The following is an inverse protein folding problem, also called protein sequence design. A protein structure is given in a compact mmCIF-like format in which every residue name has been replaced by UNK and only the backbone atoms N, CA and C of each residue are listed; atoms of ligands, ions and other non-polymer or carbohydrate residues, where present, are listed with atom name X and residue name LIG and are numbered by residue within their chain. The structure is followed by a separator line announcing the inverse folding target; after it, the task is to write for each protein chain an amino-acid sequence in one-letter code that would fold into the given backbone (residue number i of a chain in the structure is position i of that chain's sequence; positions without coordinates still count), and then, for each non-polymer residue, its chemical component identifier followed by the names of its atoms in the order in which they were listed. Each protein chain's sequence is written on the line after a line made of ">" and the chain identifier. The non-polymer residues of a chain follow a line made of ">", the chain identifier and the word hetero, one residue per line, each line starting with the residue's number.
data_IF_066901385618
#
_entry.id   IF_066901385618
#
_cell.length_a   1.000
_cell.length_b   1.000
_cell.length_c   1.000
_cell.angle_alpha   90.00
_cell.angle_beta   90.00
_cell.angle_gamma   90.00
#
_symmetry.space_group_name_H-M   'P 1'
#
loop_
_entity.id
_entity.type
_entity.pdbx_description
1 polymer ?
#
# COMPACT_ATOMS: atom_id res chain seq x y z
N UNK A 1 16.04 -3.27 -1.69
CA UNK A 1 15.98 -3.26 -2.88
C UNK A 1 14.93 -3.21 -3.44
N UNK A 2 14.20 -2.35 -4.47
CA UNK A 2 13.35 -1.82 -4.73
C UNK A 2 13.13 -2.93 -6.55
N UNK A 3 11.05 -3.60 -6.15
CA UNK A 3 11.10 -4.36 -7.51
C UNK A 3 11.18 -3.59 -8.35
N UNK A 4 10.78 -3.93 -9.44
CA UNK A 4 10.42 -3.56 -10.97
C UNK A 4 9.33 -3.47 -11.67
N UNK A 5 8.51 -3.06 -12.63
CA UNK A 5 7.99 -3.98 -12.86
C UNK A 5 8.53 -4.91 -13.89
N UNK A 6 7.79 -6.23 -14.55
CA UNK A 6 8.81 -7.22 -15.21
C UNK A 6 9.23 -7.89 -14.05
N UNK A 7 9.74 -7.55 -12.83
CA UNK A 7 10.31 -8.73 -12.30
C UNK A 7 9.45 -9.97 -11.55
N UNK A 8 9.64 -10.55 -10.62
CA UNK A 8 8.88 -11.31 -10.13
C UNK A 8 8.64 -10.56 -8.74
N UNK A 9 7.08 -10.49 -8.03
CA UNK A 9 6.42 -9.88 -7.28
C UNK A 9 7.16 -10.29 -5.96
N UNK A 10 8.31 -9.51 -5.06
CA UNK A 10 8.61 -10.04 -3.63
C UNK A 10 7.31 -10.81 -2.83
N UNK A 11 7.36 -11.22 -2.12
CA UNK A 11 6.80 -11.37 -1.00
C UNK A 11 5.95 -10.22 -0.28
N UNK A 12 4.46 -10.08 0.29
CA UNK A 12 4.07 -8.70 1.09
C UNK A 12 5.26 -9.02 2.46
N UNK A 13 5.36 -8.07 2.82
CA UNK A 13 6.16 -8.57 4.28
C UNK A 13 5.04 -7.88 5.21
N UNK A 14 4.48 -8.52 5.36
CA UNK A 14 3.21 -8.27 6.55
C UNK A 14 3.75 -9.05 8.05
N UNK A 15 3.46 -7.82 9.14
CA UNK A 15 3.21 -8.14 10.82
C UNK A 15 2.34 -8.65 11.34
N UNK A 16 1.50 -8.64 10.67
CA UNK A 16 0.32 -9.61 11.22
C UNK A 16 -1.11 -9.74 9.78
N UNK A 17 -1.80 -10.48 9.91
CA UNK A 17 -3.00 -10.39 8.85
C UNK A 17 -3.98 -10.64 9.88
N UNK A 18 -4.32 -9.61 10.09
CA UNK A 18 -5.85 -9.17 10.68
C UNK A 18 -7.04 -10.47 10.50
N UNK A 19 -7.72 -9.98 8.89
CA UNK A 19 -8.24 -10.81 8.55
C UNK A 19 -7.98 -12.01 7.02
N UNK A 20 -8.49 -12.96 7.22
CA UNK A 20 -7.85 -14.07 6.11
C UNK A 20 -6.76 -14.46 5.68
N UNK A 21 -5.60 -14.79 6.69
CA UNK A 21 -4.33 -14.87 6.80
C UNK A 21 -3.83 -15.96 7.40
N UNK A 22 -2.73 -16.53 7.84
CA UNK A 22 -1.63 -15.93 6.98
C UNK A 22 -1.56 -16.18 5.26
N UNK A 23 -1.01 -15.91 4.78
CA UNK A 23 -1.15 -15.50 2.90
C UNK A 23 0.15 -15.40 2.43
N UNK A 24 0.91 -16.21 1.50
CA UNK A 24 1.79 -15.89 0.92
C UNK A 24 1.69 -15.95 -0.87
N UNK A 25 2.32 -15.01 -1.76
CA UNK A 25 1.92 -14.81 -2.72
C UNK A 25 2.09 -16.13 -4.12
N UNK A 26 2.96 -16.93 -3.01
CA UNK A 26 3.37 -18.13 -3.91
C UNK A 26 1.63 -18.94 -3.95
N UNK A 27 0.90 -19.08 -2.98
CA UNK A 27 -0.25 -20.01 -2.82
C UNK A 27 -1.32 -19.34 -3.68
N UNK A 28 -0.86 -18.29 -4.74
CA UNK A 28 -1.88 -18.01 -5.42
C UNK A 28 -1.42 -17.92 -7.29
N UNK A 29 -0.31 -18.51 -7.13
CA UNK A 29 0.20 -19.33 -8.69
C UNK A 29 -0.61 -19.44 -9.62
N UNK A 30 -0.84 -18.78 -10.41
CA UNK A 30 -1.78 -18.92 -12.08
C UNK A 30 -2.93 -17.88 -11.84
N UNK A 31 -3.36 -17.47 -10.76
CA UNK A 31 -4.11 -16.21 -10.66
C UNK A 31 -3.23 -14.82 -10.66
N UNK A 32 -4.48 -13.95 -11.17
CA UNK A 32 -3.99 -12.23 -11.04
C UNK A 32 -4.60 -11.84 -9.30
N UNK A 33 -3.30 -11.23 -8.93
CA UNK A 33 -3.21 -10.85 -8.10
C UNK A 33 -2.96 -9.66 -7.88
N UNK A 34 -4.16 -8.41 -7.16
CA UNK A 34 -4.40 -7.03 -6.58
C UNK A 34 -4.46 -7.02 -5.38
N UNK A 35 -3.63 -6.30 -4.81
CA UNK A 35 -3.20 -6.04 -3.50
C UNK A 35 -3.69 -3.99 -3.59
N UNK A 36 -4.55 -4.17 -2.99
CA UNK A 36 -5.28 -2.36 -2.54
C UNK A 36 -4.44 -2.17 -1.40
N UNK A 37 -3.37 -0.86 -1.28
CA UNK A 37 -2.00 -0.68 0.18
C UNK A 37 -2.86 0.92 0.61
N UNK A 38 -3.26 0.87 1.42
CA UNK A 38 -3.66 1.69 2.07
C UNK A 38 -3.59 2.34 3.60
N UNK A 39 -3.96 3.65 3.79
CA UNK A 39 -3.93 3.62 5.13
C UNK A 39 -5.34 4.24 6.00
N UNK A 40 -5.44 3.37 7.44
CA UNK A 40 -6.43 3.92 8.30
C UNK A 40 -6.68 5.20 8.21
N UNK A 41 -5.85 6.20 8.23
CA UNK A 41 -6.14 7.46 8.36
C UNK A 41 -5.67 8.35 6.72
N UNK A 42 -6.89 7.84 5.78
CA UNK A 42 -6.71 7.95 4.98
C UNK A 42 -8.11 8.34 3.80
N UNK A 43 -8.78 9.48 4.03
CA UNK A 43 -9.81 9.80 3.20
C UNK A 43 -10.35 8.74 1.78
N UNK A 44 -9.28 9.23 1.07
CA UNK A 44 -9.31 8.96 -0.25
C UNK A 44 -8.85 6.98 -0.53
N UNK A 45 -8.50 6.53 0.50
CA UNK A 45 -8.51 5.42 0.16
C UNK A 45 -10.21 4.89 0.46
N UNK A 46 -10.71 4.96 1.48
CA UNK A 46 -12.01 4.57 1.85
C UNK A 46 -13.16 5.69 0.95
N UNK A 47 -12.77 6.43 0.33
CA UNK A 47 -14.36 6.99 -0.66
C UNK A 47 -13.69 6.44 -2.01
N UNK A 48 -12.41 6.34 -2.44
CA UNK A 48 -12.12 5.15 -3.78
C UNK A 48 -11.84 3.97 -3.84
N UNK A 49 -10.06 3.79 -3.41
CA UNK A 49 -9.82 3.05 -3.52
C UNK A 49 -10.08 1.64 -3.11
N UNK A 50 -10.18 1.45 -1.81
CA UNK A 50 -11.18 0.18 -1.27
C UNK A 50 -12.41 -0.29 -1.62
N UNK A 51 -13.40 0.98 -2.31
CA UNK A 51 -14.28 0.30 -2.82
C UNK A 51 -14.28 -0.09 -4.23
N UNK A 52 -12.95 0.33 -5.15
CA UNK A 52 -12.92 -0.06 -6.41
C UNK A 52 -12.04 -1.50 -6.57
N UNK A 53 -11.43 -1.54 -5.10
CA UNK A 53 -11.00 -3.00 -5.02
C UNK A 53 -12.40 -3.96 -4.73
N UNK A 54 -13.09 -3.52 -3.80
CA UNK A 54 -14.24 -4.35 -3.21
C UNK A 54 -15.24 -5.14 -4.74
N UNK A 55 -15.37 -3.95 -5.76
CA UNK A 55 -15.96 -4.10 -6.88
C UNK A 55 -14.98 -5.36 -7.94
N UNK A 56 -13.91 -5.15 -7.66
CA UNK A 56 -12.85 -5.86 -8.50
C UNK A 56 -13.27 -7.24 -7.78
N UNK A 57 -12.93 -7.01 -6.59
CA UNK A 57 -13.29 -8.88 -5.90
C UNK A 57 -14.36 -9.55 -6.33
N UNK A 58 -15.59 -8.70 -5.83
CA UNK A 58 -17.27 -9.12 -6.16
C UNK A 58 -16.89 -9.58 -8.21
N UNK A 59 -16.62 -9.08 -8.48
CA UNK A 59 -16.93 -9.30 -9.61
C UNK A 59 -15.69 -10.62 -9.89
N UNK A 60 -14.79 -10.27 -9.53
CA UNK A 60 -13.63 -11.81 -10.37
C UNK A 60 -13.29 -12.75 -9.28
N UNK A 61 -13.62 -12.62 -8.25
CA UNK A 61 -13.43 -13.76 -7.02
C UNK A 61 -13.17 -15.10 -7.53
N UNK A 62 -14.55 -15.66 -8.58
CA UNK A 62 -14.18 -16.78 -9.03
C UNK A 62 -13.62 -17.12 -10.54
N UNK A 63 -13.19 -16.18 -10.79
CA UNK A 63 -12.81 -16.08 -12.04
C UNK A 63 -11.07 -15.83 -11.93
N UNK A 64 -9.80 -16.02 -11.39
CA UNK A 64 -8.52 -16.31 -11.39
C UNK A 64 -8.29 -15.10 -10.61
N UNK A 65 -8.49 -14.52 -10.53
CA UNK A 65 -8.17 -13.20 -9.54
C UNK A 65 -8.42 -13.14 -7.77
N UNK A 66 -7.25 -12.84 -6.91
CA UNK A 66 -7.29 -12.41 -6.07
C UNK A 66 -7.21 -11.15 -4.95
N UNK A 67 -7.68 -10.75 -4.44
CA UNK A 67 -8.02 -9.39 -3.80
C UNK A 67 -7.56 -9.49 -2.61
N UNK A 68 -6.07 -8.65 -2.27
CA UNK A 68 -5.59 -8.37 -0.70
C UNK A 68 -5.95 -6.83 -0.37
N UNK A 69 -5.71 -6.62 0.88
CA UNK A 69 -5.92 -5.34 1.61
C UNK A 69 -4.45 -5.46 1.80
N UNK A 70 -3.46 -4.33 2.32
CA UNK A 70 -2.36 -3.71 2.72
C UNK A 70 -2.87 -2.89 3.51
N UNK A 71 -2.84 -2.75 4.40
CA UNK A 71 -2.72 -1.27 5.39
C UNK A 71 -0.97 -0.96 5.92
N UNK A 72 -0.96 0.26 5.63
CA UNK A 72 0.34 0.64 5.35
C UNK A 72 0.72 1.89 6.38
N UNK A 73 1.53 2.16 6.72
CA UNK A 73 2.36 3.89 7.40
C UNK A 73 3.37 4.29 7.54
N UNK A 74 2.94 5.09 6.08
CA UNK A 74 4.31 6.30 5.93
C UNK A 74 4.61 7.47 6.80
N UNK A 75 3.29 8.29 7.30
CA UNK A 75 2.65 9.31 7.71
C UNK A 75 1.63 8.87 8.71
N UNK A 76 1.72 9.61 9.83
CA UNK A 76 0.44 9.62 10.54
C UNK A 76 0.50 8.41 11.59
N UNK A 77 1.60 7.57 11.86
CA UNK A 77 1.94 6.79 12.71
C UNK A 77 1.51 6.45 13.66
N UNK A 78 0.57 7.55 14.76
CA UNK A 78 -0.42 7.18 15.87
C UNK A 78 -1.43 7.24 15.41
N UNK A 79 -1.65 6.89 14.19
CA UNK A 79 -3.34 6.62 13.79
C UNK A 79 -3.24 5.31 13.16
N UNK A 80 -2.30 5.71 12.09
CA UNK A 80 -2.18 4.19 11.00
C UNK A 80 -1.64 3.13 11.77
N UNK A 81 -2.14 2.43 12.44
CA UNK A 81 -1.36 1.51 13.57
C UNK A 81 -2.49 0.11 13.47
N UNK A 82 -1.73 -1.12 14.07
CA UNK A 82 -2.18 -2.52 14.08
C UNK A 82 -3.75 -2.06 14.54
N UNK A 83 -3.95 -1.24 15.74
CA UNK A 83 -5.35 -1.56 16.60
C UNK A 83 -6.04 -0.96 15.82
N UNK A 84 -5.61 0.14 15.33
CA UNK A 84 -6.67 1.25 14.41
C UNK A 84 -7.26 0.03 13.34
N UNK A 85 -6.53 -0.54 12.59
CA UNK A 85 -6.51 -1.71 11.46
C UNK A 85 -7.92 -2.49 11.92
N UNK A 86 -7.55 -3.54 13.25
CA UNK A 86 -8.42 -3.77 14.29
C UNK A 86 -9.75 -3.55 14.24
N UNK A 87 -9.92 -2.27 14.88
CA UNK A 87 -11.30 -1.35 15.12
C UNK A 87 -12.29 -1.24 13.69
N UNK A 88 -11.42 -0.78 12.83
CA UNK A 88 -12.17 -0.94 11.25
C UNK A 88 -12.52 -1.95 11.03
N UNK A 89 -11.72 -3.43 10.65
CA UNK A 89 -12.49 -4.62 10.07
C UNK A 89 -13.48 -5.44 11.58
N UNK A 90 -12.87 -5.49 12.55
CA UNK A 90 -14.07 -6.01 13.71
C UNK A 90 -15.16 -5.02 13.72
N UNK A 91 -15.05 -3.96 14.30
CA UNK A 91 -15.98 -2.72 14.44
C UNK A 91 -16.59 -1.58 13.44
N UNK A 92 -15.68 -1.87 12.47
CA UNK A 92 -16.16 -0.86 11.21
C UNK A 92 -15.99 0.36 11.69
N UNK A 93 -15.37 0.88 12.50
CA UNK A 93 -15.18 2.13 13.17
C UNK A 93 -13.95 2.84 12.64
N UNK A 94 -14.35 4.26 11.90
CA UNK A 94 -12.99 4.71 11.32
C UNK A 94 -12.50 5.94 12.75
N UNK A 95 -11.31 6.15 12.26
CA UNK A 95 -10.46 7.10 12.90
C UNK A 95 -9.97 8.40 12.11
N UNK A 96 -9.79 9.46 12.91
CA UNK A 96 -8.85 10.86 12.56
C UNK A 96 -9.84 11.39 10.96
N UNK A 97 -8.88 11.86 10.32
CA UNK A 97 -9.23 12.30 8.80
C UNK A 97 -10.30 11.63 8.23
N UNK A 98 -10.30 10.59 7.98
CA UNK A 98 -10.66 9.35 7.52
C UNK A 98 -12.70 9.51 8.17
N UNK A 99 -12.09 9.51 9.40
CA UNK A 99 -13.70 9.67 10.32
C UNK A 99 -14.43 10.79 9.83
N UNK A 100 -13.40 12.20 9.83
CA UNK A 100 -14.22 13.23 9.97
C UNK A 100 -14.71 13.27 8.36
N UNK A 101 -13.72 13.11 7.54
CA UNK A 101 -14.39 13.54 5.83
C UNK A 101 -15.35 12.64 5.69
N UNK A 102 -15.55 11.57 6.23
CA UNK A 102 -16.51 10.66 5.33
C UNK A 102 -18.15 10.75 6.53
N UNK A 103 -17.83 11.21 7.84
CA UNK A 103 -19.01 11.83 7.90
C UNK A 103 -19.52 12.93 7.92
N UNK A 104 -18.80 14.22 7.03
CA UNK A 104 -18.90 15.46 6.41
C UNK A 104 -19.95 15.09 5.39
N UNK A 105 -19.27 14.17 4.71
CA UNK A 105 -19.84 13.82 3.19
C UNK A 105 -21.39 12.39 3.50
N UNK A 106 -21.44 12.37 4.77
CA UNK A 106 -22.86 11.81 4.99
C UNK A 106 -22.71 10.28 4.30
N UNK A 107 -21.37 9.88 4.37
CA UNK A 107 -21.13 8.07 3.58
C UNK A 107 -20.87 7.57 5.01
N UNK A 108 -21.25 7.46 6.15
CA UNK A 108 -21.33 6.73 6.96
C UNK A 108 -22.60 6.39 7.84
N UNK A 109 -22.85 4.99 8.71
CA UNK A 109 -23.95 4.62 9.09
C UNK A 109 -24.37 5.13 10.55
N UNK A 110 -25.60 4.71 11.00
CA UNK A 110 -25.36 5.17 12.96
C UNK A 110 -23.90 5.21 13.23
N UNK A 111 -23.77 5.94 14.48
CA UNK A 111 -22.23 5.32 14.93
C UNK A 111 -21.43 5.65 14.75
N UNK A 112 -20.97 6.61 13.38
CA UNK A 112 -19.75 7.10 12.50
C UNK A 112 -19.36 5.49 12.00
N UNK A 113 -19.80 4.38 12.40
CA UNK A 113 -19.23 3.34 11.74
C UNK A 113 -19.36 3.16 9.78
N UNK A 114 -18.55 2.78 9.53
CA UNK A 114 -18.30 2.49 7.53
C UNK A 114 -19.19 1.62 6.93
N UNK A 115 -19.90 2.31 6.14
CA UNK A 115 -21.63 1.69 5.63
C UNK A 115 -21.13 0.62 4.76
N UNK A 116 -19.58 -0.13 4.59
CA UNK A 116 -19.30 -1.48 3.86
C UNK A 116 -18.13 -1.80 4.71
N UNK A 117 -18.23 -3.30 4.35
CA UNK A 117 -17.34 -4.37 5.14
C UNK A 117 -15.84 -4.27 3.93
N UNK A 118 -15.05 -4.52 3.79
CA UNK A 118 -13.90 -5.31 3.46
C UNK A 118 -14.01 -6.57 3.17
N UNK A 119 -14.26 -7.09 1.69
CA UNK A 119 -14.76 -9.03 1.88
C UNK A 119 -13.51 -9.65 2.18
N UNK A 120 -11.82 -8.95 1.64
CA UNK A 120 -11.34 -9.49 1.24
C UNK A 120 -9.96 -9.61 2.31
N UNK A 121 -9.11 -10.62 2.33
CA UNK A 121 -8.10 -10.97 3.74
C UNK A 121 -7.51 -9.37 3.45
N UNK A 122 -6.92 -9.05 4.64
CA UNK A 122 -6.04 -7.63 4.80
C UNK A 122 -5.38 -8.02 5.90
N UNK A 123 -3.83 -7.32 5.70
CA UNK A 123 -2.92 -7.52 6.99
C UNK A 123 -2.12 -5.77 6.72
N UNK A 124 -1.45 -5.58 7.49
CA UNK A 124 -0.70 -4.82 8.60
C UNK A 124 0.53 -5.04 7.92
N UNK A 125 1.15 -3.80 7.08
CA UNK A 125 2.45 -3.96 6.90
C UNK A 125 3.70 -3.83 7.92
N UNK A 126 4.49 -4.77 7.33
CA UNK A 126 6.16 -4.45 8.52
C UNK A 126 6.40 -3.45 8.80
N UNK A 127 6.35 -2.71 9.63
CA UNK A 127 7.29 -1.18 10.17
C UNK A 127 8.25 -1.48 10.82
N UNK A 128 9.25 -1.21 9.60
CA UNK A 128 10.54 -1.53 11.24
C UNK A 128 11.01 0.12 11.19
N UNK A 129 11.25 -0.04 12.60
CA UNK A 129 12.20 0.80 13.31
C UNK A 129 13.32 1.73 12.69
N UNK A 130 13.32 2.50 12.21
CA UNK A 130 14.74 3.22 11.76
C UNK A 130 15.67 3.62 12.73
N UNK A 131 16.99 3.46 12.82
CA UNK A 131 17.88 3.48 13.52
C UNK A 131 18.35 4.96 13.27
N UNK A 132 19.26 5.35 14.50
CA UNK A 132 19.44 6.29 14.47
C UNK A 132 20.95 6.59 15.50
N UNK A 133 22.45 6.86 13.74
CA UNK A 133 21.93 8.02 13.45
C UNK A 133 21.52 7.30 11.64
N UNK A 134 20.93 7.44 11.16
CA UNK A 134 20.67 7.14 9.91
C UNK A 134 22.01 7.07 8.94
N UNK A 135 22.27 5.42 8.58
CA UNK A 135 23.61 5.07 7.43
C UNK A 135 23.62 6.02 6.09
N UNK A 136 24.45 6.18 5.61
CA UNK A 136 24.87 6.41 4.35
C UNK A 136 23.99 5.66 3.56
N UNK A 137 24.26 4.38 3.64
CA UNK A 137 24.06 3.17 2.72
C UNK A 137 22.23 2.89 2.44
N UNK A 138 21.80 3.64 4.02
CA UNK A 138 20.11 3.69 3.58
C UNK A 138 19.48 4.90 3.42
N UNK A 139 20.22 5.98 3.05
CA UNK A 139 20.21 7.32 2.61
C UNK A 139 19.99 7.03 1.10
N UNK A 140 21.40 5.92 0.64
CA UNK A 140 21.68 6.41 -0.66
C UNK A 140 20.31 5.53 -1.64
N UNK A 141 20.25 3.95 -0.77
CA UNK A 141 19.28 3.40 -0.93
C UNK A 141 17.96 3.75 -1.31
N UNK A 142 17.75 5.31 -0.18
CA UNK A 142 16.01 5.72 -0.48
C UNK A 142 16.81 6.58 -1.78
N UNK A 143 17.64 7.32 -2.01
CA UNK A 143 17.81 8.29 -3.11
C UNK A 143 17.57 7.37 -4.39
N UNK A 144 18.28 6.48 -4.39
CA UNK A 144 17.96 5.62 -5.85
C UNK A 144 16.66 4.88 -6.20
N UNK A 145 16.02 4.76 -5.27
CA UNK A 145 14.51 4.14 -5.37
C UNK A 145 14.01 5.42 -5.67
N UNK A 146 13.85 6.74 -5.55
CA UNK A 146 12.80 7.86 -5.52
C UNK A 146 13.74 8.93 -6.46
N UNK A 147 14.61 8.82 -6.92
CA UNK A 147 15.41 10.22 -7.41
C UNK A 147 15.72 9.73 -9.07
N UNK A 148 15.17 9.76 -10.09
CA UNK A 148 15.78 9.53 -11.48
C UNK A 148 16.58 9.97 -11.86
N UNK A 149 17.45 9.47 -12.20
CA UNK A 149 18.73 9.89 -13.08
C UNK A 149 19.90 10.64 -12.19
N UNK A 150 19.73 10.15 -11.00
CA UNK A 150 20.22 10.93 -9.60
C UNK A 150 22.03 11.16 -10.28
N UNK A 151 22.56 10.01 -10.89
CA UNK A 151 24.27 9.93 -11.27
C UNK A 151 24.54 11.33 -12.36
N UNK A 152 23.55 11.41 -12.96
CA UNK A 152 23.04 12.69 -13.77
C UNK A 152 23.21 14.27 -13.57
N UNK A 153 22.96 14.39 -11.78
CA UNK A 153 23.11 15.70 -11.35
C UNK A 153 24.65 15.73 -10.91
N UNK A 154 24.20 17.32 -11.00
CA UNK A 154 25.55 18.01 -10.73
C UNK A 154 26.20 17.85 -9.38
N UNK A 155 27.04 18.17 -8.40
CA UNK A 155 27.49 17.54 -7.01
C UNK A 155 26.75 18.03 -6.27
N UNK A 156 26.49 19.63 -6.44
CA UNK A 156 26.13 20.61 -5.62
C UNK A 156 24.51 20.03 -5.31
N UNK A 157 23.67 19.67 -6.15
CA UNK A 157 22.31 19.29 -6.25
C UNK A 157 21.98 17.60 -5.55
N UNK A 158 23.40 17.06 -5.95
CA UNK A 158 23.77 15.67 -5.34
C UNK A 158 23.70 16.00 -3.63
N UNK A 159 24.26 16.62 -3.17
CA UNK A 159 24.61 16.95 -1.75
C UNK A 159 23.25 17.37 -1.14
N UNK A 160 22.61 18.67 -1.78
CA UNK A 160 21.64 18.82 -1.20
C UNK A 160 20.21 17.80 -0.97
N UNK A 161 20.05 16.73 -2.07
CA UNK A 161 19.32 15.66 -2.52
C UNK A 161 19.51 14.92 -0.73
N UNK A 162 20.90 14.68 -0.84
CA UNK A 162 21.25 13.35 0.12
C UNK A 162 20.95 14.03 1.74
N UNK A 163 21.26 15.57 1.52
CA UNK A 163 20.71 16.65 3.18
C UNK A 163 19.63 16.13 3.09
N UNK A 164 18.66 16.55 2.55
CA UNK A 164 16.77 16.08 2.50
C UNK A 164 16.85 15.18 3.06
N UNK A 165 17.15 13.81 2.42
CA UNK A 165 16.67 12.37 2.36
C UNK A 165 17.59 12.50 3.49
N UNK A 166 18.49 12.76 3.73
CA UNK A 166 18.50 12.28 5.58
C UNK A 166 18.18 12.88 6.69
N UNK A 167 17.68 14.28 6.18
CA UNK A 167 17.15 15.30 7.42
C UNK A 167 15.41 14.39 7.40
N UNK A 168 14.80 13.97 6.07
CA UNK A 168 13.85 13.15 6.07
C UNK A 168 13.49 11.70 6.99
N UNK A 169 14.31 11.13 6.38
CA UNK A 169 15.00 9.76 7.39
C UNK A 169 14.72 9.45 8.85
N UNK A 170 15.78 10.98 9.67
CA UNK A 170 16.17 10.96 10.73
C UNK A 170 14.53 11.68 11.45
N UNK A 171 13.70 12.04 10.89
CA UNK A 171 12.42 12.69 11.01
C UNK A 171 11.06 11.49 10.86
N UNK A 172 11.95 10.22 10.60
CA UNK A 172 10.75 9.40 10.01
C UNK A 172 10.81 8.09 11.18
N UNK A 173 10.00 7.63 12.26
CA UNK A 173 9.97 6.40 12.62
C UNK A 173 10.33 5.58 12.25
N UNK A 174 9.87 4.83 11.42
CA UNK A 174 9.25 3.49 11.07
C UNK A 174 9.81 4.04 9.23
N UNK A 175 9.70 2.47 9.10
CA UNK A 175 10.01 2.10 7.51
C UNK A 175 8.64 1.31 7.24
N UNK A 176 8.24 1.34 6.66
CA UNK A 176 6.80 0.29 5.78
C UNK A 176 7.46 -0.31 4.71
N UNK A 177 7.99 -1.66 5.40
CA UNK A 177 8.74 -2.49 4.67
C UNK A 177 8.25 -2.67 2.91
N UNK A 178 6.83 -3.02 2.67
CA UNK A 178 6.46 -3.47 1.48
C UNK A 178 5.94 -2.26 0.66
N UNK A 179 5.45 -1.18 1.33
CA UNK A 179 5.45 -0.32 0.60
C UNK A 179 6.95 0.59 -0.26
N UNK A 180 8.16 0.58 0.79
CA UNK A 180 9.73 0.79 0.21
C UNK A 180 9.69 -0.36 -0.56
N UNK A 181 9.97 -1.34 -0.69
CA UNK A 181 10.15 -2.39 -1.62
C UNK A 181 9.59 -3.03 -3.01
N UNK A 182 8.12 -2.06 -3.40
CA UNK A 182 7.56 -1.84 -4.13
C UNK A 182 7.55 -0.29 -4.93
N UNK A 183 8.09 0.86 -4.01
CA UNK A 183 8.49 2.07 -4.66
C UNK A 183 6.82 2.60 -4.25
N UNK A 184 5.89 2.14 -3.99
CA UNK A 184 5.23 3.24 -4.04
C UNK A 184 4.68 4.66 -3.39
N UNK A 185 4.12 5.53 -3.92
CA UNK A 185 4.29 7.17 -3.83
C UNK A 185 3.09 7.71 -2.71
N UNK A 186 2.23 7.26 -2.27
CA UNK A 186 1.14 7.34 -1.59
C UNK A 186 0.49 6.40 -1.01
N UNK A 187 -1.11 6.86 -0.93
CA UNK A 187 -2.06 5.57 -1.13
C UNK A 187 -3.61 6.79 -0.99
N UNK A 188 -4.41 5.76 -2.04
CA UNK A 188 -4.20 4.26 -2.06
C UNK A 188 -3.70 4.23 -3.18
N UNK A 189 -2.75 2.93 -3.54
CA UNK A 189 -1.81 2.35 -4.36
C UNK A 189 -2.23 1.22 -4.49
N UNK A 190 -2.08 0.36 -6.29
CA UNK A 190 -2.52 -0.91 -6.39
C UNK A 190 -1.25 -1.69 -6.83
N UNK A 191 -1.15 -2.82 -6.31
CA UNK A 191 -0.22 -3.35 -6.83
C UNK A 191 -0.79 -4.33 -7.80
N UNK A 192 -0.18 -4.82 -9.20
CA UNK A 192 -0.55 -5.95 -10.45
C UNK A 192 -0.03 -6.72 -10.14
N UNK A 193 -0.24 -7.65 -10.17
CA UNK A 193 0.50 -9.21 -9.97
C UNK A 193 -0.07 -10.28 -11.16
N UNK A 194 0.80 -10.57 -11.89
CA UNK A 194 0.28 -12.06 -13.41
C UNK A 194 0.16 -13.06 -12.57
N UNK A 195 -0.29 -14.21 -13.70
CA UNK A 195 -0.54 -15.38 -13.16
C UNK A 195 0.75 -15.77 -13.01
N UNK A 196 2.04 -15.66 -13.32
CA UNK A 196 2.81 -15.94 -13.37
C UNK A 196 3.89 -15.85 -12.22
N UNK A 197 3.33 -14.62 -11.18
CA UNK A 197 3.79 -14.07 -10.13
C UNK A 197 4.54 -12.84 -10.46
N UNK A 198 4.79 -11.96 -11.66
CA UNK A 198 5.47 -11.48 -12.22
C UNK A 198 4.62 -9.93 -11.73
N UNK A 199 5.28 -8.80 -10.83
CA UNK A 199 5.02 -7.78 -11.15
C UNK A 199 4.81 -6.76 -12.18
N UNK A 200 3.23 -6.38 -12.80
CA UNK A 200 3.01 -5.85 -14.19
C UNK A 200 3.04 -4.40 -14.03
N UNK A 201 2.55 -3.72 -12.42
CA UNK A 201 2.66 -2.53 -12.65
C UNK A 201 2.13 -1.84 -11.80
N UNK A 202 2.63 -0.82 -10.39
CA UNK A 202 1.85 -0.28 -9.54
C UNK A 202 1.28 1.25 -9.92
N UNK A 203 -0.37 1.53 -9.67
CA UNK A 203 -1.20 2.44 -9.32
C UNK A 203 -1.06 3.14 -8.66
N UNK A 204 -1.19 4.45 -8.53
CA UNK A 204 -1.34 5.31 -7.44
C UNK A 204 -2.18 6.64 -7.39
N UNK A 205 -3.23 6.58 -6.38
CA UNK A 205 -4.91 6.75 -6.65
C UNK A 205 -5.53 5.72 -7.43
N UNK A 206 -6.79 5.94 -7.43
CA UNK A 206 -8.24 5.49 -7.77
C UNK A 206 -7.88 5.81 -9.29
N UNK A 207 -7.67 5.38 -10.18
CA UNK A 207 -7.98 5.48 -11.76
C UNK A 207 -9.20 5.70 -12.25
N UNK A 208 -10.14 4.13 -11.58
CA UNK A 208 -10.84 4.05 -12.54
C UNK A 208 -10.72 2.79 -13.31
N UNK A 209 -9.33 2.61 -13.42
CA UNK A 209 -9.01 1.34 -14.32
C UNK A 209 -8.90 0.15 -14.12
N UNK A 210 -8.72 -0.50 -12.77
CA UNK A 210 -8.45 -1.69 -11.76
C UNK A 210 -8.83 -2.66 -12.80
N UNK A 211 -10.18 -2.73 -12.77
CA UNK A 211 -10.89 -3.71 -13.71
C UNK A 211 -10.51 -4.11 -15.25
N UNK A 212 -10.05 -2.65 -15.67
CA UNK A 212 -9.54 -2.88 -16.97
C UNK A 212 -8.05 -3.62 -16.78
N UNK A 213 -7.21 -2.78 -15.76
CA UNK A 213 -5.91 -3.81 -16.29
C UNK A 213 -6.31 -5.12 -15.61
N UNK A 214 -6.84 -5.99 -14.63
CA UNK A 214 -7.70 -6.75 -14.41
C UNK A 214 -7.50 -8.03 -15.67
N UNK A 215 -8.57 -7.14 -16.39
CA UNK A 215 -9.02 -7.83 -17.66
C UNK A 215 -8.18 -8.16 -18.72
N UNK A 216 -7.02 -7.19 -18.57
CA UNK A 216 -6.19 -7.34 -19.59
C UNK A 216 -5.00 -8.25 -19.11
N UNK A 217 -5.00 -8.59 -18.19
CA UNK A 217 -4.22 -9.76 -17.40
C UNK A 217 -4.27 -11.18 -17.17
N UNK A 218 -5.94 -10.42 -17.47
CA UNK A 218 -6.61 -12.52 -17.52
C UNK A 218 -6.83 -13.16 -18.82
N UNK A 219 -6.59 -12.35 -19.70
CA UNK A 219 -6.25 -12.51 -20.94
C UNK A 219 -5.16 -12.75 -21.64
N UNK A 220 -3.89 -13.08 -20.76
CA UNK A 220 -2.66 -13.01 -20.98
C UNK A 220 -2.35 -14.65 -20.34
#
# INVERSE_FOLDING_TARGET
>A
VTVKAGSPAPELKVSEWVQGGPISLKDYQGKVIVVEVFQVNCPGCFIYGIPEAIDTYQKYKNNGVEVLGLATAFEDFDKNTLENLKLLLQESKLIGETLTTLSYQNKLLNEGKLSYKIPFPVGMDMLLKESLPVEGKRIMEFVNANVLDFDLYHQKDKDQIISRVKSYLETKPYSPMTFEEYSLKGTPSTIFIDKKGILRETAFGSTGLMSTTVEKLLSE
#
